data_IF_324711270641
#
_entry.id   IF_324711270641
#
_cell.length_a   1.000
_cell.length_b   1.000
_cell.length_c   1.000
_cell.angle_alpha   90.00
_cell.angle_beta   90.00
_cell.angle_gamma   90.00
#
_symmetry.space_group_name_H-M   'P 1'
#
loop_
_entity.id
_entity.type
_entity.pdbx_description
1 polymer ?
#
# COMPACT_ATOMS: atom_id res chain seq x y z
N UNK A 1 -4.91 -30.89 -4.92
CA UNK A 1 -3.41 -30.43 -5.25
C UNK A 1 -3.70 -29.36 -3.99
N UNK A 2 -3.05 -29.51 -3.07
CA UNK A 2 -2.16 -28.98 -2.09
C UNK A 2 -2.55 -27.75 -1.88
N UNK A 3 -3.31 -27.08 -1.23
CA UNK A 3 -3.79 -25.56 -0.91
C UNK A 3 -2.81 -25.61 0.49
N UNK A 4 -0.84 -25.55 0.22
CA UNK A 4 -0.04 -25.31 1.01
C UNK A 4 -0.09 -24.32 2.17
N UNK A 5 -0.32 -24.16 3.39
CA UNK A 5 -0.86 -22.96 4.09
C UNK A 5 0.28 -22.55 4.51
N UNK A 6 0.25 -21.58 3.19
CA UNK A 6 0.90 -20.04 2.65
C UNK A 6 0.61 -19.39 4.29
N UNK A 7 2.22 -19.19 4.94
CA UNK A 7 2.12 -18.23 5.87
C UNK A 7 1.84 -16.87 5.41
N UNK A 8 0.60 -16.73 5.81
CA UNK A 8 0.13 -15.29 5.20
C UNK A 8 1.01 -13.98 5.93
N UNK A 9 2.22 -13.59 5.47
CA UNK A 9 2.74 -11.88 6.43
C UNK A 9 1.62 -11.22 6.51
N UNK A 10 0.95 -11.04 7.62
CA UNK A 10 0.36 -9.83 7.65
C UNK A 10 0.97 -8.36 7.41
N UNK A 11 2.06 -8.48 7.65
CA UNK A 11 2.90 -6.89 6.92
C UNK A 11 3.18 -7.10 5.43
N UNK A 12 2.46 -7.71 4.38
CA UNK A 12 2.46 -8.11 2.98
C UNK A 12 2.06 -6.91 2.45
N UNK A 13 2.87 -6.47 1.70
CA UNK A 13 2.32 -5.29 0.59
C UNK A 13 0.92 -6.06 -0.39
N UNK A 14 0.30 -5.16 -1.21
CA UNK A 14 -0.94 -5.53 -2.02
C UNK A 14 0.37 -6.79 -3.42
N UNK A 15 1.39 -5.75 -3.56
CA UNK A 15 2.23 -6.49 -4.95
C UNK A 15 2.07 -8.00 -4.39
N UNK A 16 2.39 -8.28 -2.74
CA UNK A 16 3.06 -9.75 -2.55
C UNK A 16 1.96 -10.60 -2.37
N UNK A 17 0.38 -10.31 -2.39
CA UNK A 17 -0.61 -11.18 -1.93
C UNK A 17 -1.99 -11.19 -3.10
N UNK A 18 -2.04 -10.07 -4.67
CA UNK A 18 -3.03 -9.76 -5.20
C UNK A 18 -3.02 -10.30 -6.19
N UNK A 19 -3.30 -11.21 -7.06
CA UNK A 19 -3.38 -11.73 -8.82
C UNK A 19 -2.77 -10.26 -9.47
N UNK A 20 -2.12 -10.74 -10.42
CA UNK A 20 -1.27 -9.69 -11.18
C UNK A 20 -2.01 -9.25 -12.21
N UNK A 21 -3.70 -9.47 -12.25
CA UNK A 21 -4.43 -8.22 -13.26
C UNK A 21 -5.18 -7.84 -12.45
N UNK A 22 -5.01 -7.75 -10.90
CA UNK A 22 -5.53 -6.86 -9.70
C UNK A 22 -4.65 -5.64 -9.87
N UNK A 23 -3.27 -6.12 -9.59
CA UNK A 23 -1.94 -5.20 -9.23
C UNK A 23 -1.51 -4.25 -10.82
N UNK A 24 -2.41 -5.10 -11.58
CA UNK A 24 -2.22 -4.48 -13.57
C UNK A 24 -3.24 -2.84 -13.39
N UNK A 25 -3.90 -3.19 -12.78
CA UNK A 25 -5.75 -2.27 -12.81
C UNK A 25 -5.05 -0.90 -11.89
N UNK A 26 -4.42 -1.44 -10.92
CA UNK A 26 -4.31 -0.73 -9.88
C UNK A 26 -3.14 0.44 -10.33
N UNK A 27 -2.06 -0.45 -10.76
CA UNK A 27 -0.99 0.23 -11.57
C UNK A 27 -1.21 1.12 -12.23
N UNK A 28 -2.22 0.99 -13.35
CA UNK A 28 -2.87 1.79 -14.39
C UNK A 28 -3.40 2.78 -13.94
N UNK A 29 -4.02 2.29 -13.17
CA UNK A 29 -4.85 3.54 -12.33
C UNK A 29 -3.84 4.88 -11.70
N UNK A 30 -2.88 4.79 -10.81
CA UNK A 30 -1.90 5.12 -10.53
C UNK A 30 -1.11 5.57 -11.13
N UNK A 31 -0.52 5.26 -12.82
CA UNK A 31 -0.20 5.85 -13.65
C UNK A 31 -0.84 6.42 -14.72
N UNK A 32 -2.44 7.23 -14.28
CA UNK A 32 -2.95 7.76 -15.20
C UNK A 32 -3.13 9.25 -14.65
N UNK A 33 -2.76 9.35 -13.06
CA UNK A 33 -2.62 10.29 -12.24
C UNK A 33 -1.78 11.20 -12.75
N UNK A 34 -1.75 12.84 -12.64
CA UNK A 34 -0.68 13.50 -12.70
C UNK A 34 0.40 13.49 -11.74
N UNK A 35 1.28 13.80 -12.18
CA UNK A 35 2.27 14.03 -11.56
C UNK A 35 2.76 14.83 -10.41
N UNK A 36 1.65 15.72 -10.49
CA UNK A 36 1.39 16.92 -9.44
C UNK A 36 0.67 16.34 -8.02
N UNK A 37 0.57 15.12 -9.02
CA UNK A 37 -1.21 14.06 -7.42
C UNK A 37 0.11 12.88 -6.78
N UNK A 38 0.82 12.65 -7.52
CA UNK A 38 1.59 11.63 -7.49
C UNK A 38 2.74 11.95 -6.44
N UNK A 39 3.02 10.79 -5.61
CA UNK A 39 4.30 10.95 -4.39
C UNK A 39 5.31 10.51 -5.93
N UNK A 40 6.78 11.47 -5.31
CA UNK A 40 8.04 10.49 -6.33
C UNK A 40 8.37 9.05 -5.79
N UNK A 41 8.73 8.78 -6.01
CA UNK A 41 9.71 7.57 -5.75
C UNK A 41 10.16 7.40 -4.35
N UNK A 42 10.71 8.30 -3.77
CA UNK A 42 11.75 8.23 -2.37
C UNK A 42 10.79 8.79 -1.38
N UNK A 43 9.72 9.74 -1.40
CA UNK A 43 8.63 9.77 -1.02
C UNK A 43 7.56 8.47 -0.51
N UNK A 44 7.13 7.91 -1.61
CA UNK A 44 6.42 6.76 -2.16
C UNK A 44 7.24 5.32 -0.94
N UNK A 45 8.33 5.50 -1.65
CA UNK A 45 9.30 4.64 -0.54
C UNK A 45 9.24 4.55 1.03
N UNK A 46 9.42 5.91 1.01
CA UNK A 46 9.25 6.13 2.93
C UNK A 46 8.21 6.36 3.32
N UNK A 47 7.27 6.02 3.00
CA UNK A 47 5.68 6.02 3.26
C UNK A 47 5.87 4.29 3.55
N UNK A 48 6.02 3.58 2.51
CA UNK A 48 5.97 2.15 2.69
C UNK A 48 6.47 1.41 3.58
N UNK A 49 7.63 1.65 4.01
CA UNK A 49 8.63 1.58 5.06
C UNK A 49 7.92 1.89 6.09
N UNK A 50 7.46 2.78 6.66
CA UNK A 50 6.79 3.53 7.73
C UNK A 50 5.19 2.45 7.68
N UNK A 51 4.72 2.08 6.96
CA UNK A 51 3.67 1.09 7.11
C UNK A 51 4.08 -0.07 7.18
N UNK A 52 5.34 -0.39 6.67
CA UNK A 52 5.78 -2.02 7.35
C UNK A 52 6.09 -2.24 8.40
N UNK A 53 6.44 -0.71 9.42
CA UNK A 53 6.63 -1.08 10.46
C UNK A 53 5.56 -1.08 11.07
N UNK A 54 4.49 -0.33 10.52
CA UNK A 54 3.22 -0.23 11.22
C UNK A 54 2.40 -1.46 11.77
N UNK A 55 1.87 -1.37 13.70
CA UNK A 55 0.76 -2.18 13.52
C UNK A 55 -0.12 -2.37 13.08
N UNK A 56 -0.88 -1.21 12.58
CA UNK A 56 -2.07 -1.35 11.79
C UNK A 56 -2.02 -2.01 10.15
N UNK A 57 -1.31 -2.21 9.60
CA UNK A 57 -1.30 -2.91 8.55
C UNK A 57 -1.26 -4.79 8.45
N UNK A 58 -2.14 -4.67 7.68
CA UNK A 58 -2.87 -6.04 7.94
C UNK A 58 -3.11 -6.41 6.01
N UNK A 59 -2.64 -7.05 5.89
CA UNK A 59 -2.32 -7.91 3.78
C UNK A 59 -2.99 -6.67 3.17
N UNK A 60 -1.70 -5.87 3.12
CA UNK A 60 -1.58 -4.75 2.28
C UNK A 60 -2.42 -3.53 2.82
N UNK A 61 -3.33 -3.70 3.49
CA UNK A 61 -4.69 -2.85 3.91
C UNK A 61 -4.13 -1.94 5.37
N UNK A 62 -4.24 -0.60 5.06
CA UNK A 62 -4.49 -0.01 6.55
C UNK A 62 -5.31 -0.31 7.03
N UNK A 63 -5.92 -0.98 8.41
CA UNK A 63 -6.82 -1.11 9.45
C UNK A 63 -7.62 0.27 9.93
N UNK A 64 -6.95 1.45 9.87
CA UNK A 64 -7.38 2.68 10.32
C UNK A 64 -8.54 3.33 8.88
N UNK A 65 -7.86 3.06 8.21
CA UNK A 65 -8.62 3.94 6.74
C UNK A 65 -9.28 2.52 5.93
N UNK A 66 -8.92 1.62 6.47
CA UNK A 66 -9.66 0.85 5.30
C UNK A 66 -8.90 0.58 3.96
N UNK A 67 -8.28 1.53 3.57
CA UNK A 67 -7.38 1.66 2.17
C UNK A 67 -5.85 0.61 2.00
N UNK A 68 -5.77 0.27 0.89
CA UNK A 68 -4.77 -0.16 0.35
C UNK A 68 -3.31 0.81 0.60
N UNK A 69 -2.13 0.38 1.35
CA UNK A 69 -1.17 1.13 1.89
C UNK A 69 -0.37 1.71 0.82
N UNK A 70 -0.32 0.90 -0.44
CA UNK A 70 0.19 1.39 -1.30
C UNK A 70 -0.20 2.33 -2.51
N UNK A 71 -1.54 2.03 -2.46
CA UNK A 71 -2.43 2.97 -3.17
C UNK A 71 -2.37 4.92 -2.54
N UNK A 72 -2.02 4.27 -0.75
CA UNK A 72 -2.63 5.39 0.06
C UNK A 72 -1.08 6.59 -0.46
N UNK A 73 0.13 5.75 -0.06
CA UNK A 73 1.43 6.20 -0.44
C UNK A 73 1.76 7.06 -1.85
N UNK A 74 1.09 6.34 -2.97
CA UNK A 74 1.01 6.93 -4.26
C UNK A 74 0.97 8.28 -4.35
N UNK A 75 -0.08 8.42 -3.44
CA UNK A 75 -0.98 10.12 -3.78
C UNK A 75 -0.64 10.49 -3.01
N UNK A 76 0.50 11.60 -3.45
CA UNK A 76 1.17 13.07 -2.51
C UNK A 76 0.37 13.45 -1.17
N UNK A 77 -1.11 14.07 -1.79
CA UNK A 77 -2.45 14.69 -0.97
C UNK A 77 -2.51 13.92 -0.10
N UNK A 78 -2.74 12.40 -0.01
CA UNK A 78 -3.03 11.77 1.24
C UNK A 78 -1.74 11.31 2.26
N UNK A 79 -2.32 11.52 3.84
CA UNK A 79 -1.50 11.67 4.97
C UNK A 79 -1.80 10.20 5.39
N UNK A 80 -1.03 10.01 6.25
CA UNK A 80 -1.41 8.61 7.34
C UNK A 80 -2.76 8.98 7.87
N UNK A 81 -3.96 8.51 7.89
CA UNK A 81 -5.31 8.50 8.81
C UNK A 81 -4.49 8.24 9.99
N UNK A 82 -3.77 7.72 10.78
CA UNK A 82 -3.80 8.09 12.22
C UNK A 82 -3.79 9.28 12.86
N UNK A 83 -4.30 9.09 14.21
CA UNK A 83 -4.59 10.22 14.74
C UNK A 83 -2.97 11.23 15.24
N UNK A 84 -2.05 10.10 15.27
CA UNK A 84 -0.83 10.47 14.97
C UNK A 84 0.26 10.47 13.69
N UNK A 85 -0.12 11.35 12.87
CA UNK A 85 0.24 10.56 11.38
C UNK A 85 1.78 10.52 11.68
N UNK A 86 1.92 9.37 10.85
CA UNK A 86 3.75 8.80 11.12
C UNK A 86 3.96 9.41 9.86
N UNK A 87 3.31 9.85 8.54
CA UNK A 87 3.71 10.16 7.17
C UNK A 87 2.95 11.07 6.73
#
# INVERSE_FOLDING_TARGET
MEHGNKRICRKCLLQDIAPEEYLESMRSYLNSLDEEIKSDGSLYQKRIDLCLACNHLQEGICKICGCFVEYRAAIKLRGCPAVHPKW
#
